data_IF_914838158061
#
_entry.id   IF_914838158061
#
_cell.length_a   1.000
_cell.length_b   1.000
_cell.length_c   1.000
_cell.angle_alpha   90.00
_cell.angle_beta   90.00
_cell.angle_gamma   90.00
#
_symmetry.space_group_name_H-M   'P 1'
#
loop_
_entity.id
_entity.type
_entity.pdbx_description
1 polymer ?
#
# COMPACT_ATOMS: atom_id res chain seq x y z
N UNK A 1 -16.74 -13.06 -8.44
CA UNK A 1 -16.61 -11.43 -8.74
C UNK A 1 -14.91 -11.49 -9.19
N UNK A 2 -14.83 -10.92 -10.65
CA UNK A 2 -13.34 -10.87 -10.75
C UNK A 2 -12.71 -9.70 -9.94
N UNK A 3 -11.62 -9.43 -9.24
CA UNK A 3 -11.32 -8.09 -8.97
C UNK A 3 -9.95 -8.06 -9.86
N UNK A 4 -10.47 -7.17 -10.97
CA UNK A 4 -9.88 -6.80 -11.88
C UNK A 4 -9.21 -5.91 -11.57
N UNK A 5 -8.81 -5.72 -10.32
CA UNK A 5 -8.04 -4.14 -9.72
C UNK A 5 -7.00 -4.32 -8.87
N UNK A 6 -5.69 -3.88 -8.79
CA UNK A 6 -4.92 -4.05 -7.84
C UNK A 6 -5.25 -3.31 -6.77
N UNK A 7 -5.15 -4.34 -5.92
CA UNK A 7 -6.17 -3.79 -4.44
C UNK A 7 -4.90 -3.09 -3.61
N UNK A 8 -4.65 -1.61 -3.22
CA UNK A 8 -3.98 -1.03 -2.39
C UNK A 8 -3.81 -1.52 -0.69
N UNK A 9 -3.06 -1.96 0.13
CA UNK A 9 -2.57 -1.67 1.16
C UNK A 9 -1.80 -0.86 1.59
N UNK A 10 -2.50 -0.22 2.83
CA UNK A 10 -1.82 0.82 2.88
C UNK A 10 -1.26 0.88 4.48
N UNK A 11 0.14 1.40 4.68
CA UNK A 11 1.05 1.29 6.22
C UNK A 11 1.09 3.38 6.51
N UNK A 12 1.66 2.80 7.40
CA UNK A 12 1.55 4.24 8.00
C UNK A 12 3.04 4.40 9.06
N UNK A 13 4.28 4.79 8.21
CA UNK A 13 5.35 4.79 8.60
C UNK A 13 6.13 3.13 8.76
N UNK A 14 5.45 2.74 7.51
CA UNK A 14 5.87 1.54 7.33
C UNK A 14 6.79 0.39 7.01
N UNK A 15 7.89 1.66 5.81
CA UNK A 15 8.87 1.08 5.19
C UNK A 15 9.71 0.78 5.37
N UNK A 16 9.79 0.47 6.48
CA UNK A 16 11.64 -0.57 7.03
C UNK A 16 10.60 -2.06 7.45
N UNK A 17 9.52 -1.92 8.39
CA UNK A 17 9.18 -3.23 9.03
C UNK A 17 8.17 -3.88 7.63
N UNK A 18 7.30 -3.27 7.39
CA UNK A 18 6.33 -4.17 6.44
C UNK A 18 7.03 -4.55 5.23
N UNK A 19 7.73 -4.18 4.24
CA UNK A 19 8.67 -4.78 3.59
C UNK A 19 9.82 -5.74 4.08
N UNK A 20 10.09 -6.27 5.01
CA UNK A 20 11.20 -6.96 5.74
C UNK A 20 9.75 -8.42 6.37
N UNK A 21 8.74 -8.16 6.06
CA UNK A 21 7.31 -9.10 6.58
C UNK A 21 7.21 -9.59 5.12
N UNK A 22 7.01 -8.42 4.00
CA UNK A 22 7.03 -8.76 2.48
C UNK A 22 7.37 -10.05 1.64
N UNK A 23 8.79 -9.22 1.97
CA UNK A 23 10.02 -10.25 0.88
C UNK A 23 9.99 -11.48 1.88
N UNK A 24 9.77 -11.58 3.36
CA UNK A 24 9.91 -13.34 3.68
C UNK A 24 8.61 -13.70 3.67
N UNK A 25 7.77 -13.40 3.53
CA UNK A 25 6.34 -13.75 3.53
C UNK A 25 5.45 -14.38 2.20
N UNK A 26 6.07 -13.15 1.34
CA UNK A 26 4.85 -13.44 0.27
C UNK A 26 5.60 -13.62 -1.07
N UNK A 27 7.21 -14.20 -0.60
CA UNK A 27 7.84 -14.69 -2.01
C UNK A 27 8.11 -15.83 -1.45
N UNK A 28 6.83 -16.69 -2.23
CA UNK A 28 6.64 -17.95 -1.08
C UNK A 28 5.72 -19.31 -2.60
N UNK A 29 5.16 -20.22 -1.74
CA UNK A 29 4.33 -21.06 -3.05
C UNK A 29 3.43 -20.23 -3.90
N UNK A 30 2.44 -19.72 -2.80
CA UNK A 30 1.18 -19.27 -3.79
C UNK A 30 1.49 -17.38 -4.28
N UNK A 31 2.64 -16.98 -3.67
CA UNK A 31 2.96 -15.37 -3.61
C UNK A 31 4.26 -15.08 -3.88
N UNK A 32 4.03 -14.12 -5.19
CA UNK A 32 5.27 -13.47 -5.63
C UNK A 32 5.19 -12.40 -5.64
N UNK A 33 6.68 -11.21 -5.74
CA UNK A 33 6.82 -10.20 -5.69
C UNK A 33 6.89 -9.89 -7.01
N UNK A 34 5.95 -8.88 -7.59
CA UNK A 34 6.19 -8.59 -9.04
C UNK A 34 7.79 -6.69 -9.46
N UNK A 35 7.22 -6.15 -8.25
CA UNK A 35 7.74 -5.28 -8.60
C UNK A 35 7.95 -4.35 -7.32
N UNK A 36 9.24 -3.89 -7.24
CA UNK A 36 8.75 -2.64 -6.09
C UNK A 36 9.76 -1.72 -6.17
N UNK A 37 9.21 -0.52 -5.56
CA UNK A 37 10.18 1.02 -5.87
C UNK A 37 10.65 1.69 -4.38
N UNK A 38 11.96 1.70 -4.32
CA UNK A 38 12.20 2.74 -3.54
C UNK A 38 14.01 2.23 -3.51
N UNK A 39 14.81 2.99 -2.47
CA UNK A 39 16.27 2.94 -2.07
C UNK A 39 16.82 1.39 -1.09
N UNK A 40 18.06 1.13 -1.39
CA UNK A 40 18.89 0.38 -0.30
C UNK A 40 18.45 0.47 1.12
N UNK A 41 17.34 -0.06 1.69
CA UNK A 41 16.85 -0.07 3.06
C UNK A 41 15.68 0.54 3.50
N UNK A 42 14.82 1.38 1.91
CA UNK A 42 13.68 1.68 2.29
C UNK A 42 12.76 1.70 1.01
N UNK A 43 11.95 0.54 0.86
CA UNK A 43 11.34 0.72 0.14
C UNK A 43 9.96 1.35 -0.20
N UNK A 44 9.56 1.96 -0.98
CA UNK A 44 8.21 3.32 -0.87
C UNK A 44 7.28 2.30 -1.29
N UNK A 45 7.09 1.48 -2.42
CA UNK A 45 5.99 0.42 -2.66
C UNK A 45 6.48 -0.67 -3.17
N UNK A 46 5.53 -2.16 -2.76
CA UNK A 46 5.66 -3.06 -3.43
C UNK A 46 4.75 -3.78 -3.94
N UNK A 47 4.44 -4.67 -5.27
CA UNK A 47 3.42 -5.06 -5.89
C UNK A 47 4.19 -6.70 -5.71
N UNK A 48 2.67 -7.25 -5.08
CA UNK A 48 3.15 -8.90 -5.00
C UNK A 48 1.76 -9.51 -5.73
N UNK A 49 1.89 -10.41 -6.14
CA UNK A 49 0.90 -10.91 -7.34
C UNK A 49 0.60 -12.45 -6.68
N UNK A 50 -0.66 -13.10 -6.55
CA UNK A 50 -0.86 -14.46 -6.29
C UNK A 50 -0.99 -15.18 -7.47
N UNK A 51 -0.01 -16.59 -7.22
CA UNK A 51 0.48 -17.24 -8.57
C UNK A 51 -0.65 -17.79 -9.70
N UNK A 52 -1.99 -18.28 -8.51
CA UNK A 52 -2.96 -18.95 -9.28
C UNK A 52 -4.17 -18.03 -9.18
N UNK A 53 -4.43 -17.06 -8.33
CA UNK A 53 -5.55 -16.09 -8.53
C UNK A 53 -5.16 -14.53 -9.12
N UNK A 54 -6.33 -14.12 -9.97
CA UNK A 54 -5.86 -12.75 -10.49
C UNK A 54 -6.35 -11.59 -9.10
N UNK A 55 -5.35 -11.90 -8.42
CA UNK A 55 -4.93 -11.13 -7.29
C UNK A 55 -3.77 -10.37 -7.05
N UNK A 56 -3.60 -8.83 -6.99
CA UNK A 56 -2.59 -7.85 -7.01
C UNK A 56 -3.16 -7.36 -5.49
N UNK A 57 -1.36 -7.40 -4.84
CA UNK A 57 -0.92 -6.23 -3.36
C UNK A 57 -0.59 -5.48 -3.86
N UNK A 58 -0.82 -3.80 -3.72
CA UNK A 58 0.30 -2.82 -3.30
C UNK A 58 0.49 -2.58 -2.35
N UNK A 59 1.43 -2.87 -1.51
CA UNK A 59 1.51 -2.45 -0.28
C UNK A 59 2.32 -0.89 -0.98
N UNK A 60 2.26 0.39 0.27
CA UNK A 60 1.95 1.81 0.21
C UNK A 60 2.22 2.27 1.35
N UNK A 61 3.72 2.92 2.08
CA UNK A 61 3.66 3.87 3.14
C UNK A 61 3.15 5.32 2.91
N UNK A 62 2.40 5.68 3.48
CA UNK A 62 1.90 6.35 3.31
C UNK A 62 2.74 7.81 3.63
N UNK A 63 3.45 8.02 4.74
CA UNK A 63 4.65 8.91 4.51
C UNK A 63 5.80 8.80 3.79
N UNK A 64 5.87 8.12 2.85
CA UNK A 64 6.56 8.55 1.82
C UNK A 64 5.62 9.46 0.32
N UNK A 65 4.54 9.38 0.57
CA UNK A 65 3.72 10.13 -0.25
C UNK A 65 3.62 11.85 0.44
N UNK A 66 3.42 11.68 1.69
CA UNK A 66 2.87 12.82 2.55
C UNK A 66 3.96 13.23 3.27
N UNK A 67 3.87 15.01 3.33
CA UNK A 67 4.36 15.77 4.64
C UNK A 67 4.58 15.10 5.65
N UNK A 68 5.70 15.23 6.34
CA UNK A 68 5.28 13.91 7.64
C UNK A 68 4.05 14.58 8.74
N UNK A 69 2.98 13.87 8.74
CA UNK A 69 2.32 13.93 9.72
C UNK A 69 2.31 13.14 10.70
N UNK A 70 1.59 13.24 11.82
CA UNK A 70 1.26 12.33 12.94
C UNK A 70 0.38 11.52 12.85
N UNK A 71 0.25 10.16 13.00
CA UNK A 71 -0.86 9.14 13.12
C UNK A 71 -2.13 9.75 13.24
N UNK A 72 -2.14 10.61 13.58
CA UNK A 72 -3.55 11.13 14.71
C UNK A 72 -4.30 12.47 13.55
N UNK A 73 -2.98 12.72 12.76
CA UNK A 73 -3.48 13.68 11.84
C UNK A 73 -3.96 13.28 10.55
N UNK A 74 -2.86 11.90 9.92
CA UNK A 74 -3.85 11.29 9.00
C UNK A 74 -4.92 10.61 9.31
N UNK A 75 -5.38 9.92 10.22
CA UNK A 75 -6.59 9.44 10.62
C UNK A 75 -7.65 10.40 10.56
N UNK A 76 -7.76 11.77 10.73
CA UNK A 76 -8.17 12.94 10.35
C UNK A 76 -8.62 13.34 9.11
N UNK A 77 -7.69 13.05 8.63
CA UNK A 77 -7.69 12.91 6.95
C UNK A 77 -8.57 12.22 6.28
N UNK A 78 -8.04 11.47 6.70
CA UNK A 78 -9.41 9.81 6.65
C UNK A 78 -10.54 10.24 6.92
N UNK A 79 -10.66 10.87 8.19
CA UNK A 79 -12.33 10.89 8.60
C UNK A 79 -13.01 12.36 8.21
N UNK A 80 -12.02 13.14 7.94
CA UNK A 80 -12.69 14.52 7.49
C UNK A 80 -13.40 14.41 5.83
N UNK A 81 -12.58 13.49 5.06
CA UNK A 81 -12.79 12.53 3.53
C UNK A 81 -13.73 11.65 3.73
N UNK A 82 -14.18 11.16 5.00
CA UNK A 82 -15.49 10.55 5.06
C UNK A 82 -16.53 10.63 4.89
N UNK A 83 -16.61 11.86 5.37
CA UNK A 83 -17.52 13.01 5.26
C UNK A 83 -18.36 13.58 3.76
N UNK A 84 -17.40 13.16 2.62
CA UNK A 84 -18.03 13.83 1.40
C UNK A 84 -17.47 12.37 0.47
N UNK A 85 -18.05 11.47 -0.29
CA UNK A 85 -17.47 10.10 -0.94
C UNK A 85 -15.96 10.84 -2.16
N UNK A 86 -16.09 11.81 -2.29
CA UNK A 86 -15.17 12.56 -3.27
C UNK A 86 -13.29 12.34 -1.84
N UNK A 87 -13.28 12.35 -0.89
CA UNK A 87 -11.92 12.47 -0.32
C UNK A 87 -11.28 10.95 -0.25
N UNK A 88 -12.34 9.76 0.07
CA UNK A 88 -12.04 8.18 -0.53
C UNK A 88 -11.62 8.26 -1.85
N UNK A 89 -12.17 8.86 -3.08
CA UNK A 89 -11.72 9.17 -4.05
C UNK A 89 -10.02 9.46 -4.29
N UNK A 90 -10.17 10.79 -3.38
CA UNK A 90 -9.11 11.73 -4.42
C UNK A 90 -7.90 10.76 -3.41
N UNK A 91 -7.78 9.96 -2.57
CA UNK A 91 -6.74 9.40 -1.54
C UNK A 91 -6.75 8.01 -2.16
N UNK A 92 -7.37 8.00 -2.56
CA UNK A 92 -7.11 6.19 -3.84
C UNK A 92 -6.66 6.22 -5.23
N UNK A 93 -6.76 7.74 -5.63
CA UNK A 93 -5.91 8.18 -6.87
C UNK A 93 -4.73 9.01 -6.55
N UNK A 94 -4.41 9.10 -5.22
CA UNK A 94 -3.46 9.85 -5.43
C UNK A 94 -2.20 8.54 -4.88
N UNK A 95 -2.84 7.33 -4.61
CA UNK A 95 -1.83 5.82 -4.56
C UNK A 95 -2.47 4.96 -5.55
N UNK A 96 -3.41 4.76 -6.15
CA UNK A 96 -3.40 3.88 -7.37
C UNK A 96 -2.25 4.57 -8.96
#
# INVERSE_FOLDING_TARGET
MQYNGQVPVIGFNSSKFDFSLIFKNLQCADWEIKSYIGGSGVAKQIVVQHKHLDVKLKFIDVLTYYVPITLKEFAKTFNMEIGEQKGKAQLVARLT
#
